data_IF_666740623302
#
_entry.id   IF_666740623302
#
_cell.length_a   1.000
_cell.length_b   1.000
_cell.length_c   1.000
_cell.angle_alpha   90.00
_cell.angle_beta   90.00
_cell.angle_gamma   90.00
#
_symmetry.space_group_name_H-M   'P 1'
#
loop_
_entity.id
_entity.type
_entity.pdbx_description
1 polymer ?
#
# COMPACT_ATOMS: atom_id res chain seq x y z
N UNK A 1 7.23 26.99 -22.28
CA UNK A 1 5.86 27.73 -23.29
C UNK A 1 5.62 28.84 -24.12
N UNK A 2 5.28 29.67 -22.93
CA UNK A 2 5.14 30.91 -23.77
C UNK A 2 5.67 31.36 -25.05
N UNK A 3 6.98 31.58 -24.79
CA UNK A 3 8.07 31.87 -25.90
C UNK A 3 8.31 30.49 -27.21
N UNK A 4 8.31 29.71 -27.07
CA UNK A 4 7.95 28.60 -27.80
C UNK A 4 6.92 29.19 -29.36
N UNK A 5 5.84 29.61 -28.56
CA UNK A 5 4.49 29.91 -28.94
C UNK A 5 4.14 31.04 -29.95
N UNK A 6 4.90 31.91 -29.15
CA UNK A 6 4.88 33.48 -29.53
C UNK A 6 5.82 33.09 -31.15
N UNK A 7 7.13 32.75 -30.96
CA UNK A 7 7.88 32.34 -32.26
C UNK A 7 7.37 31.52 -33.52
N UNK A 8 6.24 30.39 -32.74
CA UNK A 8 5.67 29.77 -34.27
C UNK A 8 4.54 30.45 -34.65
N UNK A 9 3.86 31.32 -33.82
CA UNK A 9 2.93 32.45 -34.25
C UNK A 9 3.97 33.45 -35.29
N UNK A 10 5.14 33.82 -34.75
CA UNK A 10 5.87 34.67 -35.78
C UNK A 10 6.07 34.05 -37.31
N UNK A 11 6.57 32.89 -36.72
CA UNK A 11 7.25 32.14 -38.02
C UNK A 11 6.31 31.91 -39.32
N UNK A 12 4.67 31.09 -38.88
CA UNK A 12 3.78 30.70 -39.26
C UNK A 12 2.92 31.69 -40.12
N UNK A 13 3.15 33.07 -39.46
CA UNK A 13 2.49 34.38 -39.54
C UNK A 13 3.34 34.75 -40.63
N UNK A 14 4.42 34.67 -40.90
CA UNK A 14 5.58 35.19 -41.71
C UNK A 14 5.24 34.29 -43.52
N UNK A 15 4.98 32.96 -42.59
CA UNK A 15 5.49 31.74 -43.69
C UNK A 15 3.27 32.28 -44.62
N UNK A 16 2.73 32.29 -44.09
CA UNK A 16 1.04 33.11 -44.02
C UNK A 16 1.07 34.19 -45.55
N UNK A 17 1.67 35.08 -44.37
CA UNK A 17 1.53 35.98 -45.30
C UNK A 17 2.62 36.17 -46.53
N UNK A 18 3.11 35.03 -47.52
CA UNK A 18 3.97 34.99 -48.29
C UNK A 18 2.56 33.74 -49.36
N UNK A 19 1.93 33.23 -48.65
CA UNK A 19 0.77 32.18 -49.05
C UNK A 19 -0.46 33.23 -49.76
N UNK A 20 -0.67 33.68 -49.05
CA UNK A 20 -1.78 35.03 -49.03
C UNK A 20 -1.87 36.05 -48.18
N UNK A 21 -1.79 37.38 -49.04
CA UNK A 21 -1.63 38.84 -48.48
C UNK A 21 -2.72 38.76 -47.70
N UNK A 22 -2.34 39.37 -46.72
CA UNK A 22 -3.30 40.09 -45.89
C UNK A 22 -4.12 38.81 -44.74
N UNK A 23 -5.04 38.24 -45.36
CA UNK A 23 -5.88 37.24 -44.53
C UNK A 23 -4.88 35.85 -44.22
N UNK A 24 -3.63 35.61 -45.03
CA UNK A 24 -2.87 34.04 -44.91
C UNK A 24 -1.79 34.65 -43.31
N UNK A 25 -1.32 35.66 -43.28
CA UNK A 25 -1.01 36.22 -41.61
C UNK A 25 -1.47 36.09 -40.64
N UNK A 26 -2.92 36.11 -40.68
CA UNK A 26 -3.50 35.94 -39.40
C UNK A 26 -3.84 34.71 -39.65
N UNK A 27 -4.37 33.99 -40.24
CA UNK A 27 -4.49 32.70 -40.38
C UNK A 27 -3.41 31.78 -39.95
N UNK A 28 -2.41 31.44 -40.80
CA UNK A 28 -0.58 30.97 -40.54
C UNK A 28 -0.42 31.68 -38.68
N UNK A 29 -0.20 33.04 -38.39
CA UNK A 29 -0.60 33.27 -37.07
C UNK A 29 -1.02 32.39 -36.07
N UNK A 30 -2.53 32.13 -36.14
CA UNK A 30 -3.43 31.34 -35.17
C UNK A 30 -3.04 29.54 -35.09
N UNK A 31 -3.13 29.32 -36.63
CA UNK A 31 -2.11 27.86 -36.38
C UNK A 31 -0.80 27.74 -35.70
N UNK A 32 -0.22 28.53 -36.25
CA UNK A 32 1.27 28.52 -35.44
C UNK A 32 1.50 28.76 -34.17
N UNK A 33 0.30 29.42 -33.47
CA UNK A 33 0.51 29.85 -31.88
C UNK A 33 -0.19 28.16 -31.29
N UNK A 34 -1.46 28.02 -31.79
CA UNK A 34 -2.03 26.20 -31.66
C UNK A 34 -0.94 25.34 -31.57
N UNK A 35 0.02 25.07 -32.47
CA UNK A 35 0.93 23.97 -32.72
C UNK A 35 2.15 23.98 -32.13
N UNK A 36 2.61 25.31 -31.95
CA UNK A 36 3.93 25.40 -31.02
C UNK A 36 3.29 25.64 -29.48
N UNK A 37 2.25 25.99 -29.05
CA UNK A 37 1.73 25.99 -28.04
C UNK A 37 1.69 24.34 -27.83
N UNK A 38 0.87 23.65 -28.19
CA UNK A 38 0.59 22.11 -28.13
C UNK A 38 1.92 21.48 -27.67
N UNK A 39 3.06 21.65 -29.10
CA UNK A 39 4.16 21.24 -28.99
C UNK A 39 5.18 21.81 -27.40
N UNK A 40 5.21 23.19 -27.20
CA UNK A 40 5.60 23.80 -26.40
C UNK A 40 5.51 23.11 -24.57
N UNK A 41 3.96 22.90 -24.84
CA UNK A 41 2.84 21.83 -23.31
C UNK A 41 3.63 20.67 -23.42
N UNK A 42 4.07 19.62 -24.49
CA UNK A 42 4.48 18.26 -25.00
C UNK A 42 5.73 18.60 -24.19
N UNK A 43 6.75 19.33 -24.16
CA UNK A 43 7.98 19.60 -24.77
C UNK A 43 8.53 19.85 -23.16
N UNK A 44 7.76 20.93 -22.52
CA UNK A 44 7.78 21.32 -20.69
C UNK A 44 7.07 20.86 -20.08
N UNK A 45 6.21 19.91 -20.25
CA UNK A 45 6.15 18.92 -19.40
C UNK A 45 4.57 19.54 -18.78
N UNK A 46 4.52 20.81 -19.09
CA UNK A 46 3.45 22.24 -18.34
C UNK A 46 1.89 21.62 -18.25
N UNK A 47 1.64 20.54 -19.41
CA UNK A 47 0.33 19.78 -19.04
C UNK A 47 0.27 18.69 -18.13
N UNK A 48 1.53 18.42 -17.11
CA UNK A 48 1.23 17.08 -16.39
C UNK A 48 0.63 18.60 -14.74
N UNK A 49 0.97 19.88 -15.17
CA UNK A 49 0.84 20.66 -13.97
C UNK A 49 -0.87 21.18 -14.49
N UNK A 50 -1.52 21.28 -15.45
CA UNK A 50 -2.84 21.77 -15.38
C UNK A 50 -3.79 20.34 -15.65
N UNK A 51 -3.43 19.12 -15.69
CA UNK A 51 -4.16 17.83 -15.11
C UNK A 51 -4.41 18.40 -13.23
N UNK A 52 -5.18 18.78 -13.21
CA UNK A 52 -5.97 18.64 -11.88
C UNK A 52 -5.06 17.14 -10.38
N UNK A 53 -4.14 17.69 -10.08
CA UNK A 53 -3.60 16.67 -8.54
C UNK A 53 -4.20 15.31 -8.52
N UNK A 54 -5.59 15.54 -8.73
CA UNK A 54 -6.75 14.09 -8.38
C UNK A 54 -6.17 13.54 -9.73
N UNK A 55 -5.88 13.81 -10.29
CA UNK A 55 -5.78 12.54 -11.46
C UNK A 55 -4.31 11.93 -11.48
N UNK A 56 -4.16 11.58 -10.13
CA UNK A 56 -2.87 10.42 -10.59
C UNK A 56 -3.45 8.94 -10.77
N UNK A 57 -4.83 9.10 -11.18
CA UNK A 57 -5.51 7.78 -11.57
C UNK A 57 -5.72 7.47 -13.22
N UNK A 58 -4.68 8.58 -14.08
CA UNK A 58 -4.37 8.32 -15.17
C UNK A 58 -2.69 7.41 -15.32
N UNK A 59 -3.38 6.05 -14.26
CA UNK A 59 -1.78 5.25 -14.04
C UNK A 59 -1.78 4.98 -15.85
N UNK A 60 -0.07 4.50 -16.27
CA UNK A 60 0.03 4.10 -16.90
C UNK A 60 -0.41 2.64 -17.32
N UNK A 61 -1.31 2.29 -16.30
CA UNK A 61 -1.61 0.54 -16.32
C UNK A 61 -3.35 0.84 -17.10
N UNK A 62 -4.20 2.39 -17.69
CA UNK A 62 -4.61 2.22 -18.54
C UNK A 62 -4.64 2.25 -20.00
N UNK A 63 -3.08 2.33 -20.51
CA UNK A 63 -2.95 2.72 -21.47
C UNK A 63 -1.63 1.80 -21.83
N UNK A 64 -1.38 1.13 -21.01
CA UNK A 64 -0.18 -0.21 -21.41
C UNK A 64 -1.16 -1.32 -21.04
N UNK A 65 -0.62 -2.06 -22.50
CA UNK A 65 -0.54 -3.74 -22.38
C UNK A 65 -0.16 -3.64 -20.64
N UNK A 66 -0.90 -4.90 -19.99
CA UNK A 66 -0.51 -5.44 -18.76
C UNK A 66 1.17 -6.01 -19.16
N UNK A 67 1.14 -6.60 -19.87
CA UNK A 67 2.81 -7.01 -20.23
C UNK A 67 3.79 -6.11 -19.89
N UNK A 68 3.57 -5.09 -20.79
CA UNK A 68 4.97 -3.78 -20.56
C UNK A 68 4.43 -3.04 -19.38
N UNK A 69 3.10 -3.16 -18.74
CA UNK A 69 3.52 -2.62 -17.01
C UNK A 69 4.20 -3.01 -16.17
N UNK A 70 4.35 -4.42 -16.35
CA UNK A 70 5.11 -5.28 -15.76
C UNK A 70 6.26 -4.91 -15.52
N UNK A 71 6.55 -4.62 -16.96
CA UNK A 71 8.20 -4.27 -17.18
C UNK A 71 8.76 -3.01 -17.34
N UNK A 72 7.97 -1.75 -16.86
CA UNK A 72 8.24 -0.41 -16.96
C UNK A 72 8.68 -0.20 -15.27
N UNK A 73 8.52 -1.47 -14.16
CA UNK A 73 8.83 -1.43 -12.78
C UNK A 73 7.59 -1.58 -11.66
N UNK A 74 6.64 -1.59 -12.01
CA UNK A 74 5.50 -1.95 -10.91
C UNK A 74 5.39 -3.56 -10.61
N UNK A 75 5.07 -3.51 -9.45
CA UNK A 75 5.08 -5.08 -8.49
C UNK A 75 3.50 -6.03 -8.94
N UNK A 76 3.08 -5.46 -10.18
CA UNK A 76 2.08 -6.08 -10.31
C UNK A 76 0.39 -5.72 -9.47
N UNK A 77 -0.42 -6.78 -9.58
CA UNK A 77 -1.73 -6.84 -8.60
C UNK A 77 -1.49 -7.92 -7.66
N UNK A 78 -1.43 -7.75 -6.12
CA UNK A 78 -1.86 -8.62 -5.71
C UNK A 78 -2.08 -8.75 -4.02
N UNK A 79 -2.44 -9.75 -3.38
CA UNK A 79 -2.86 -9.14 -1.59
C UNK A 79 -1.36 -9.29 -0.71
N UNK A 80 -1.66 -8.07 -0.29
CA UNK A 80 -0.34 -8.41 0.50
C UNK A 80 -0.46 -8.38 2.16
N UNK A 81 -0.03 -9.27 3.07
CA UNK A 81 -0.55 -9.30 3.98
C UNK A 81 0.88 -9.21 5.01
N UNK A 82 0.37 -7.73 5.61
CA UNK A 82 1.27 -7.16 6.40
C UNK A 82 1.07 -7.39 7.99
N UNK A 83 2.43 -8.04 8.52
CA UNK A 83 2.54 -7.79 10.05
C UNK A 83 2.89 -6.87 11.11
N UNK A 84 2.27 -6.11 11.89
CA UNK A 84 3.10 -5.13 12.52
C UNK A 84 3.37 -5.89 13.67
N UNK A 85 4.41 -6.11 14.04
CA UNK A 85 4.92 -6.74 15.20
C UNK A 85 4.83 -5.79 16.37
N UNK A 86 5.81 -4.96 16.68
CA UNK A 86 6.19 -4.06 17.75
C UNK A 86 6.82 -2.66 17.42
N UNK A 87 6.43 -1.77 18.16
CA UNK A 87 7.07 -0.26 17.71
C UNK A 87 8.27 -0.16 18.89
N UNK A 88 9.60 0.19 18.38
CA UNK A 88 10.68 0.18 19.83
C UNK A 88 11.31 1.50 19.58
N UNK A 89 11.55 2.35 20.94
CA UNK A 89 12.09 3.35 20.83
C UNK A 89 11.33 4.64 20.50
N UNK A 90 10.10 4.50 21.03
CA UNK A 90 9.03 5.53 20.24
C UNK A 90 8.85 6.39 22.07
N UNK A 91 8.91 7.79 21.60
CA UNK A 91 9.27 8.16 22.86
C UNK A 91 8.07 9.68 22.38
N UNK A 92 7.12 10.03 22.99
CA UNK A 92 6.36 10.53 22.55
C UNK A 92 6.47 11.94 23.47
N UNK A 93 6.52 13.31 22.81
CA UNK A 93 6.91 14.45 23.17
C UNK A 93 5.63 14.82 24.17
N UNK A 94 5.39 15.62 25.41
CA UNK A 94 4.67 16.40 26.21
C UNK A 94 3.90 15.41 27.06
N UNK A 95 4.43 13.68 27.12
CA UNK A 95 4.11 12.95 28.81
C UNK A 95 5.06 13.31 29.27
N UNK A 96 4.38 13.05 30.63
CA UNK A 96 5.32 13.01 31.87
C UNK A 96 6.26 12.12 31.85
N UNK A 97 7.60 11.87 31.83
CA UNK A 97 7.93 10.44 31.99
C UNK A 97 7.88 8.99 32.83
N UNK A 98 6.57 9.23 33.56
CA UNK A 98 5.69 8.13 34.56
C UNK A 98 4.97 7.83 33.38
N UNK A 99 4.15 8.61 33.07
CA UNK A 99 2.97 8.29 31.78
C UNK A 99 3.76 7.42 30.82
N UNK A 100 3.29 5.68 30.82
CA UNK A 100 3.40 5.57 29.57
C UNK A 100 2.58 5.56 28.19
N UNK A 101 2.77 5.75 27.12
CA UNK A 101 2.11 6.42 25.66
C UNK A 101 1.68 5.12 25.65
N UNK A 102 0.38 5.47 24.64
CA UNK A 102 -0.99 4.37 24.35
C UNK A 102 -0.61 4.03 22.99
N UNK A 103 -0.24 2.95 22.33
CA UNK A 103 0.20 3.37 20.92
C UNK A 103 -0.60 2.75 20.23
N UNK A 104 -1.08 2.54 19.00
CA UNK A 104 -1.30 2.34 18.08
C UNK A 104 -0.79 2.70 16.32
N UNK A 105 -0.95 1.60 15.39
CA UNK A 105 -0.60 1.61 14.67
C UNK A 105 -1.76 1.79 13.33
N UNK A 106 -1.68 2.71 12.30
CA UNK A 106 -2.56 3.24 11.18
C UNK A 106 -1.75 2.41 9.80
N UNK A 107 -2.17 1.63 9.44
CA UNK A 107 -1.23 1.19 8.03
C UNK A 107 -1.95 1.42 6.76
N UNK A 108 -1.87 2.32 5.66
CA UNK A 108 -2.53 2.92 4.90
C UNK A 108 -1.93 2.39 3.22
N UNK A 109 -2.33 1.85 2.44
CA UNK A 109 -1.87 1.44 1.24
C UNK A 109 -3.02 1.82 -0.04
N UNK A 110 -2.30 2.52 -0.83
CA UNK A 110 -3.80 2.94 -1.95
C UNK A 110 -4.94 2.89 -1.39
N UNK A 111 -6.03 2.44 -2.51
CA UNK A 111 -7.61 3.02 -2.56
C UNK A 111 -7.70 2.33 -0.85
N UNK A 112 -6.91 0.80 -0.11
CA UNK A 112 -7.39 0.33 1.13
C UNK A 112 -8.17 1.48 1.62
N UNK A 113 -9.59 0.72 2.78
CA UNK A 113 -9.57 1.37 4.26
C UNK A 113 -8.46 1.04 4.81
N UNK A 114 -8.30 2.27 5.73
CA UNK A 114 -7.02 2.50 6.71
C UNK A 114 -7.52 1.06 7.66
N UNK A 115 -6.52 0.41 8.11
CA UNK A 115 -6.27 -0.64 9.26
C UNK A 115 -5.50 -0.15 10.40
N UNK A 116 -6.18 -0.85 11.37
CA UNK A 116 -5.13 0.10 12.64
C UNK A 116 -5.34 -1.28 13.52
N UNK A 117 -4.25 -1.26 14.09
CA UNK A 117 -3.86 -1.83 15.73
C UNK A 117 -5.04 -1.90 16.53
N UNK A 118 -4.79 -2.65 17.84
CA UNK A 118 -5.21 -2.31 18.66
C UNK A 118 -3.67 -1.25 19.58
N UNK A 119 -4.56 -0.86 20.67
CA UNK A 119 -4.00 0.32 21.43
C UNK A 119 -3.31 -0.44 22.32
N UNK A 120 -1.84 -0.01 22.47
CA UNK A 120 -0.95 -1.13 23.40
C UNK A 120 -0.24 -0.16 24.38
N UNK A 121 0.44 -0.46 25.89
CA UNK A 121 1.19 0.52 26.44
C UNK A 121 2.85 -0.27 26.43
N UNK A 122 2.79 -1.55 25.67
CA UNK A 122 3.92 -1.92 25.83
C UNK A 122 4.50 -1.69 23.75
N UNK A 123 4.01 -1.31 23.10
CA UNK A 123 4.11 -0.95 21.58
C UNK A 123 4.42 -2.31 21.05
N UNK A 124 3.95 -3.35 21.58
CA UNK A 124 3.78 -4.73 20.94
C UNK A 124 1.95 -4.72 20.40
N UNK A 125 2.13 -5.44 19.38
CA UNK A 125 0.59 -5.32 18.78
C UNK A 125 0.56 -7.11 18.27
N UNK A 126 1.54 -7.20 17.51
CA UNK A 126 1.43 -8.77 16.70
C UNK A 126 -0.04 -9.06 15.78
N UNK A 127 -0.21 -8.02 14.87
CA UNK A 127 -1.31 -7.81 14.11
C UNK A 127 -1.18 -7.91 12.80
N UNK A 128 -2.19 -8.48 12.11
CA UNK A 128 -2.06 -8.89 10.28
C UNK A 128 -2.76 -8.44 10.08
N UNK A 129 -2.81 -7.90 8.68
CA UNK A 129 -3.86 -6.85 7.84
C UNK A 129 -3.45 -7.70 6.59
N UNK A 130 -4.93 -7.92 5.96
CA UNK A 130 -4.71 -8.35 4.27
C UNK A 130 -5.31 -7.02 3.80
N UNK A 131 -4.25 -5.91 2.83
CA UNK A 131 -3.92 -5.26 1.99
C UNK A 131 -4.15 -5.58 -0.03
N UNK A 132 -5.11 -4.98 -0.71
CA UNK A 132 -5.16 -5.10 -2.15
C UNK A 132 -3.83 -4.27 -2.77
N UNK A 133 -2.97 -4.66 -3.19
CA UNK A 133 -1.87 -3.76 -3.86
C UNK A 133 -1.84 -3.30 -5.26
N UNK A 134 -2.44 -2.50 -6.20
CA UNK A 134 -2.47 -2.40 -7.34
C UNK A 134 -1.37 -1.84 -7.59
N UNK A 135 -0.47 -2.08 -8.85
CA UNK A 135 0.10 -1.57 -9.57
C UNK A 135 0.67 0.09 -9.57
N UNK A 136 -0.16 1.00 -8.99
CA UNK A 136 -0.40 1.84 -8.78
C UNK A 136 0.35 2.42 -7.44
N UNK A 137 0.21 1.56 -6.18
CA UNK A 137 0.54 1.83 -5.11
C UNK A 137 2.13 1.24 -4.82
N UNK A 138 2.93 2.44 -4.93
CA UNK A 138 4.30 2.47 -4.52
C UNK A 138 4.42 2.73 -3.18
N UNK A 139 3.98 2.93 -2.22
CA UNK A 139 4.34 3.51 -0.68
C UNK A 139 2.94 2.40 -0.08
N UNK A 140 3.51 1.60 0.92
CA UNK A 140 2.78 1.63 2.40
C UNK A 140 2.98 2.42 3.53
N UNK A 141 2.00 2.79 3.87
CA UNK A 141 2.22 3.81 5.07
C UNK A 141 1.76 3.52 6.08
N UNK A 142 3.00 3.38 7.44
CA UNK A 142 2.81 2.91 8.52
C UNK A 142 2.83 4.25 9.45
N UNK A 143 1.47 4.74 10.32
CA UNK A 143 1.46 5.78 11.05
C UNK A 143 1.74 5.45 12.37
N UNK A 144 2.31 6.30 13.13
CA UNK A 144 2.70 5.64 14.61
C UNK A 144 1.30 6.74 15.10
N UNK A 145 0.37 6.36 16.11
CA UNK A 145 -0.11 7.35 16.77
C UNK A 145 -0.21 7.06 18.24
N UNK A 146 -0.11 8.16 19.34
CA UNK A 146 -0.39 7.56 20.12
C UNK A 146 -2.19 8.10 21.44
N UNK A 147 -2.62 7.71 21.45
CA UNK A 147 -3.92 7.92 21.64
C UNK A 147 -3.58 8.37 23.22
N UNK A 148 -4.60 9.62 23.43
CA UNK A 148 -4.91 9.93 24.62
C UNK A 148 -6.30 10.15 24.76
N UNK A 149 -6.90 10.72 26.36
CA UNK A 149 -8.41 10.82 26.55
C UNK A 149 -8.68 11.58 25.48
N UNK A 150 -8.16 12.72 25.35
CA UNK A 150 -8.67 13.70 24.55
C UNK A 150 -8.16 13.77 23.01
N UNK A 151 -8.12 12.97 21.83
CA UNK A 151 -7.78 11.76 20.72
C UNK A 151 -6.37 11.57 20.56
N UNK A 152 -6.31 11.19 19.36
CA UNK A 152 -5.13 10.66 19.07
C UNK A 152 -4.07 12.22 18.20
N UNK A 153 -2.71 11.77 18.51
CA UNK A 153 -2.21 12.07 18.24
C UNK A 153 -1.10 11.60 17.19
N UNK A 154 -0.77 12.50 16.21
CA UNK A 154 0.78 11.67 14.92
C UNK A 154 2.05 11.89 15.75
N UNK A 155 2.63 10.39 16.32
CA UNK A 155 4.03 10.63 16.53
C UNK A 155 5.07 10.27 15.62
N UNK A 156 4.60 9.23 14.61
CA UNK A 156 5.46 9.62 13.18
C UNK A 156 5.13 8.51 12.45
N UNK A 157 5.90 8.46 11.25
CA UNK A 157 5.07 7.31 10.39
C UNK A 157 6.68 6.83 9.49
N UNK A 158 6.22 5.64 8.55
CA UNK A 158 6.75 4.90 7.95
C UNK A 158 6.56 4.98 6.86
N UNK A 159 7.26 5.14 5.73
CA UNK A 159 6.98 4.89 4.29
C UNK A 159 8.07 3.96 3.45
N UNK A 160 7.46 2.47 3.63
CA UNK A 160 7.88 1.35 3.40
C UNK A 160 7.25 1.73 1.56
N UNK A 161 8.56 0.93 1.05
CA UNK A 161 8.31 0.93 -0.96
C UNK A 161 7.88 -0.38 -1.32
N UNK A 162 6.81 -0.99 -1.80
CA UNK A 162 6.33 -1.80 -2.24
C UNK A 162 7.24 -2.35 -2.64
N UNK A 163 7.58 -2.26 -3.88
CA UNK A 163 8.45 -2.61 -4.71
C UNK A 163 9.91 -2.91 -4.46
N UNK A 164 10.48 -2.17 -3.51
CA UNK A 164 11.91 -2.56 -3.48
C UNK A 164 11.97 -3.10 -1.99
N UNK A 165 11.12 -2.78 -1.05
CA UNK A 165 11.35 -2.77 0.32
C UNK A 165 10.47 -4.23 0.68
N UNK A 166 9.79 -4.68 -0.12
CA UNK A 166 8.82 -5.91 0.20
C UNK A 166 9.42 -6.72 -1.05
N UNK A 167 8.98 -6.37 -2.40
CA UNK A 167 8.63 -7.14 -3.51
C UNK A 167 10.17 -7.88 -3.90
N UNK A 168 11.27 -7.05 -4.12
CA UNK A 168 12.38 -7.30 -4.55
C UNK A 168 13.00 -7.80 -3.26
N UNK A 169 13.20 -7.44 -1.51
CA UNK A 169 13.31 -8.15 -1.09
C UNK A 169 12.61 -9.25 -0.27
N UNK A 170 11.94 -9.82 -1.41
CA UNK A 170 11.55 -11.21 -1.13
C UNK A 170 10.75 -11.34 0.11
N UNK A 171 9.65 -10.14 0.83
CA UNK A 171 8.60 -10.78 1.44
C UNK A 171 9.22 -10.64 3.09
N UNK A 172 10.19 -9.95 3.58
CA UNK A 172 10.83 -9.92 4.52
C UNK A 172 10.37 -10.15 6.01
N UNK A 173 11.14 -11.01 6.91
CA UNK A 173 10.25 -11.01 8.23
C UNK A 173 10.81 -10.20 9.26
N UNK A 174 10.07 -9.59 10.09
CA UNK A 174 10.23 -9.00 11.13
C UNK A 174 11.56 -8.27 10.77
N UNK A 175 12.07 -7.36 9.77
CA UNK A 175 12.33 -6.20 8.97
C UNK A 175 11.89 -4.96 9.83
N UNK A 176 13.03 -4.10 10.41
CA UNK A 176 13.28 -3.29 11.09
C UNK A 176 13.34 -1.47 10.12
N UNK A 177 12.13 -0.70 10.60
CA UNK A 177 11.87 0.28 9.85
C UNK A 177 11.92 1.52 10.34
N UNK A 178 12.75 2.47 10.12
CA UNK A 178 13.35 3.26 10.94
C UNK A 178 11.74 4.16 11.07
N UNK A 179 11.33 4.79 12.05
CA UNK A 179 10.22 5.98 12.17
C UNK A 179 10.98 7.15 12.08
N UNK A 180 10.11 7.75 11.01
CA UNK A 180 10.18 9.25 10.65
C UNK A 180 9.46 10.33 11.61
N UNK A 181 9.66 11.57 12.10
CA UNK A 181 9.00 12.06 12.88
C UNK A 181 8.23 12.82 12.14
N UNK A 182 6.70 12.82 12.60
CA UNK A 182 5.55 13.24 12.09
C UNK A 182 5.84 15.09 11.89
N UNK A 183 5.24 15.90 11.03
CA UNK A 183 5.47 17.12 10.52
C UNK A 183 5.48 18.34 11.81
N UNK A 184 4.82 17.38 13.02
CA UNK A 184 4.40 18.57 13.80
C UNK A 184 5.11 18.16 15.48
N UNK A 185 5.92 16.61 15.35
CA UNK A 185 6.35 16.07 16.63
C UNK A 185 7.62 15.64 16.66
N UNK A 186 8.23 16.61 17.50
CA UNK A 186 9.91 15.74 17.68
C UNK A 186 9.95 14.50 18.48
N UNK A 187 9.77 13.23 18.06
CA UNK A 187 10.49 12.30 18.71
C UNK A 187 11.45 12.48 19.35
N UNK A 188 11.22 12.18 20.89
CA UNK A 188 12.26 12.55 21.62
C UNK A 188 13.89 12.14 21.40
N UNK A 189 14.53 13.12 21.41
CA UNK A 189 16.05 13.08 20.35
C UNK A 189 16.69 12.11 22.44
N UNK A 190 17.43 10.97 22.17
CA UNK A 190 18.38 10.44 22.78
C UNK A 190 18.38 9.00 22.14
N UNK A 191 19.79 9.09 21.54
CA UNK A 191 20.51 7.64 21.61
C UNK A 191 19.92 6.44 20.75
N UNK A 192 18.38 6.60 20.82
CA UNK A 192 18.38 5.12 19.93
C UNK A 192 17.25 5.07 18.89
N UNK A 193 17.09 5.28 17.94
CA UNK A 193 16.62 5.63 16.58
C UNK A 193 14.87 5.00 16.62
N UNK A 194 13.67 5.41 17.10
CA UNK A 194 12.84 4.74 16.79
C UNK A 194 12.23 4.01 15.85
N UNK A 195 12.03 2.67 16.18
CA UNK A 195 11.83 1.79 14.96
C UNK A 195 10.93 0.90 14.90
N UNK A 196 10.04 0.47 14.18
CA UNK A 196 9.00 -0.14 13.56
C UNK A 196 9.47 -1.73 13.42
N UNK A 197 8.90 -2.98 13.08
CA UNK A 197 9.36 -4.23 13.38
C UNK A 197 8.01 -4.90 12.38
N UNK A 198 7.90 -4.97 11.02
CA UNK A 198 7.55 -5.42 10.22
C UNK A 198 7.48 -6.41 9.29
N UNK A 199 6.15 -7.47 9.26
CA UNK A 199 6.65 -8.76 8.49
C UNK A 199 5.59 -9.00 7.49
N UNK A 200 6.35 -9.06 6.24
CA UNK A 200 5.14 -9.28 5.16
C UNK A 200 5.40 -10.28 4.31
N UNK A 201 4.02 -10.64 3.85
CA UNK A 201 3.82 -12.30 3.33
C UNK A 201 2.60 -11.96 1.95
N UNK A 202 2.37 -13.37 1.33
CA UNK A 202 1.74 -12.72 0.55
C UNK A 202 0.58 -14.21 0.27
N UNK A 203 -0.67 -13.70 -0.33
CA UNK A 203 -1.60 -14.62 -0.44
C UNK A 203 -1.82 -15.27 -1.86
N UNK A 204 -1.81 -16.71 -2.41
CA UNK A 204 -1.63 -17.41 -3.45
C UNK A 204 -2.16 -17.24 -4.46
N UNK A 205 -2.71 -15.95 -3.99
CA UNK A 205 -3.04 -15.12 -5.54
C UNK A 205 -1.85 -13.88 -6.37
N UNK A 206 -0.82 -14.16 -5.66
CA UNK A 206 0.68 -13.57 -6.26
C UNK A 206 0.95 -14.12 -7.78
N UNK A 207 1.25 -13.85 -8.28
CA UNK A 207 1.73 -14.39 -9.77
C UNK A 207 2.98 -14.89 -9.70
N UNK A 208 2.58 -16.25 -10.08
CA UNK A 208 3.74 -17.25 -10.29
C UNK A 208 4.86 -16.89 -10.91
N UNK A 209 5.03 -16.27 -12.09
CA UNK A 209 5.83 -15.57 -12.78
C UNK A 209 7.01 -14.88 -11.86
N UNK A 210 6.13 -13.96 -11.02
CA UNK A 210 6.77 -13.30 -10.09
C UNK A 210 7.31 -13.98 -9.10
N UNK A 211 7.24 -14.96 -8.47
CA UNK A 211 7.74 -15.51 -7.59
C UNK A 211 8.98 -16.17 -7.51
N UNK A 212 9.50 -16.55 -9.16
CA UNK A 212 10.45 -16.98 -9.74
C UNK A 212 11.77 -16.13 -9.23
N UNK A 213 11.40 -15.33 -8.38
CA UNK A 213 12.80 -14.34 -8.38
C UNK A 213 12.76 -14.00 -6.56
N UNK A 214 12.14 -14.73 -5.64
CA UNK A 214 11.29 -14.12 -4.63
C UNK A 214 11.85 -15.69 -3.44
N UNK A 215 13.30 -15.37 -2.88
CA UNK A 215 13.72 -16.50 -1.79
C UNK A 215 12.48 -17.15 -1.01
N UNK A 216 12.09 -18.45 -1.36
CA UNK A 216 11.47 -19.17 -0.49
C UNK A 216 11.78 -19.52 0.85
N UNK A 217 12.72 -19.11 1.34
CA UNK A 217 13.40 -19.49 2.79
C UNK A 217 12.80 -18.68 3.73
N UNK A 218 12.03 -18.02 3.79
CA UNK A 218 11.48 -17.13 4.69
C UNK A 218 10.30 -17.50 5.23
N UNK A 219 9.36 -18.08 3.83
CA UNK A 219 8.23 -18.90 4.58
C UNK A 219 7.96 -19.74 5.28
N UNK A 220 9.43 -21.16 4.65
CA UNK A 220 9.43 -22.00 5.55
C UNK A 220 10.02 -22.09 6.55
N UNK A 221 10.90 -21.28 7.30
CA UNK A 221 11.82 -20.50 8.18
C UNK A 221 10.49 -20.17 9.26
N UNK A 222 9.54 -19.29 8.86
CA UNK A 222 8.94 -18.71 9.65
C UNK A 222 6.87 -19.36 9.76
N UNK A 223 7.52 -20.51 8.67
CA UNK A 223 6.14 -21.35 9.20
C UNK A 223 6.86 -22.36 10.65
N UNK A 224 7.93 -22.84 10.40
CA UNK A 224 8.67 -23.67 11.71
C UNK A 224 8.66 -23.16 13.12
N UNK A 225 9.32 -21.43 12.90
CA UNK A 225 9.30 -20.90 13.95
C UNK A 225 7.65 -20.68 14.80
N UNK A 226 6.88 -20.16 13.53
CA UNK A 226 5.47 -20.51 14.48
C UNK A 226 4.77 -21.53 14.40
N UNK A 227 5.24 -22.96 13.95
CA UNK A 227 5.00 -23.79 14.53
C UNK A 227 5.99 -24.27 15.94
N UNK A 228 6.49 -23.76 15.92
CA UNK A 228 7.48 -24.40 17.51
C UNK A 228 6.92 -23.31 18.20
N UNK A 229 6.68 -22.20 18.35
CA UNK A 229 6.65 -21.12 18.97
C UNK A 229 4.63 -21.58 19.31
N UNK A 230 3.69 -21.90 18.34
CA UNK A 230 2.76 -22.17 18.99
C UNK A 230 2.74 -23.48 19.59
N UNK A 231 3.54 -24.58 19.38
CA UNK A 231 3.80 -25.69 20.05
C UNK A 231 4.26 -25.06 21.72
N UNK A 232 5.22 -24.92 21.59
CA UNK A 232 5.52 -24.07 22.79
C UNK A 232 5.08 -23.32 23.81
N UNK A 233 3.63 -22.38 23.43
CA UNK A 233 2.83 -21.96 24.55
C UNK A 233 1.54 -22.39 24.51
N UNK A 234 1.67 -23.13 25.58
CA UNK A 234 0.45 -24.25 26.44
C UNK A 234 -0.89 -22.89 26.63
N UNK A 235 -1.18 -22.81 24.99
CA UNK A 235 -2.75 -22.34 24.84
C UNK A 235 -3.89 -23.76 24.95
N UNK A 236 -3.89 -23.85 25.57
CA UNK A 236 -4.57 -24.96 26.50
C UNK A 236 -5.74 -25.44 25.74
N UNK A 237 -6.59 -24.13 25.16
CA UNK A 237 -7.72 -24.33 24.14
C UNK A 237 -7.82 -25.15 22.83
N UNK A 238 -6.43 -24.61 22.31
CA UNK A 238 -5.85 -25.05 20.40
C UNK A 238 -5.63 -26.74 20.47
N UNK A 239 -4.96 -27.12 21.49
CA UNK A 239 -4.07 -28.02 21.74
C UNK A 239 -5.14 -29.76 21.40
N UNK A 240 -6.21 -28.78 22.46
CA UNK A 240 -7.45 -30.08 22.53
C UNK A 240 -8.43 -30.05 21.27
N UNK A 241 -8.56 -29.04 20.09
CA UNK A 241 -8.90 -29.16 19.04
C UNK A 241 -8.05 -29.88 18.02
N UNK A 242 -6.95 -30.05 18.35
CA UNK A 242 -5.83 -30.62 17.24
C UNK A 242 -5.53 -32.05 17.82
N UNK A 243 -6.24 -32.64 18.72
CA UNK A 243 -6.84 -33.92 18.87
C UNK A 243 -7.98 -34.34 18.71
N UNK A 244 -8.82 -33.70 18.04
CA UNK A 244 -10.26 -33.64 17.90
C UNK A 244 -10.22 -34.46 16.63
N UNK A 245 -10.07 -35.50 16.46
CA UNK A 245 -10.39 -36.66 15.05
C UNK A 245 -11.72 -36.88 14.90
N UNK A 246 -12.67 -35.65 14.02
CA UNK A 246 -13.95 -35.92 13.55
C UNK A 246 -13.91 -37.12 13.11
N UNK A 247 -14.39 -38.17 13.79
CA UNK A 247 -14.95 -39.29 13.30
C UNK A 247 -16.17 -39.37 12.14
N UNK A 248 -15.64 -39.29 10.57
CA UNK A 248 -16.78 -39.07 9.88
C UNK A 248 -17.53 -40.47 9.29
N UNK A 249 -17.42 -41.48 10.32
CA UNK A 249 -18.29 -42.75 10.00
C UNK A 249 -19.51 -42.47 10.99
N UNK A 250 -19.33 -41.11 12.17
CA UNK A 250 -20.97 -41.23 12.35
C UNK A 250 -22.02 -41.24 11.64
N UNK A 251 -22.78 -42.20 11.26
CA UNK A 251 -23.88 -42.28 10.60
C UNK A 251 -24.84 -41.63 11.40
N UNK A 252 -25.37 -40.25 11.06
CA UNK A 252 -26.80 -39.88 11.78
C UNK A 252 -27.75 -40.65 11.75
N UNK A 253 -28.12 -41.00 13.34
CA UNK A 253 -28.54 -41.79 13.49
C UNK A 253 -30.43 -41.46 13.12
N UNK A 254 -30.75 -41.77 11.91
CA UNK A 254 -32.16 -41.49 11.94
C UNK A 254 -33.08 -40.97 13.07
N UNK A 255 -33.45 -39.98 12.88
CA UNK A 255 -34.59 -39.76 14.67
C UNK A 255 -35.67 -40.91 14.67
N UNK A 256 -35.59 -41.36 15.41
CA UNK A 256 -36.79 -42.89 15.38
C UNK A 256 -38.42 -41.80 15.38
N UNK A 257 -39.35 -41.05 14.74
CA UNK A 257 -40.58 -40.84 14.89
C UNK A 257 -41.21 -39.42 14.09
N UNK A 258 -41.22 -39.85 12.70
CA UNK A 258 -41.44 -39.56 11.61
C UNK A 258 -42.84 -40.31 10.92
N UNK A 259 -43.78 -41.12 11.69
CA UNK A 259 -44.46 -41.77 11.30
C UNK A 259 -45.76 -41.16 10.96
N UNK A 260 -45.68 -40.41 9.34
CA UNK A 260 -47.09 -39.63 8.74
C UNK A 260 -47.92 -40.68 8.54
N UNK A 261 -49.34 -40.49 9.22
CA UNK A 261 -50.71 -40.98 9.33
C UNK A 261 -51.07 -41.30 7.62
N UNK A 262 -51.62 -42.15 7.07
CA UNK A 262 -52.22 -41.90 6.09
C UNK A 262 -53.15 -41.28 5.88
N UNK A 263 -53.59 -40.40 4.60
CA UNK A 263 -54.88 -39.29 4.29
C UNK A 263 -56.22 -40.17 3.83
N UNK A 264 -57.08 -40.05 5.07
CA UNK A 264 -58.50 -41.17 4.79
C UNK A 264 -59.36 -39.94 3.31
N UNK A 265 -59.65 -40.47 2.60
CA UNK A 265 -60.55 -40.13 1.56
C UNK A 265 -61.58 -39.62 1.51
#
# INVERSE_FOLDING_TARGET
>A
TLLVALLGMLLFGMVGSLAYPGAGALIGAGVGLFICLALGCCLTGFWRDLLPSNTSTFGAEQILPHALAVQIGSHGHFDLVVTVHEAMGVEVQGRMPWMRPELYAEVLCGANPVKRTCVKTDGKFNEQFKLKVTPSDGFLVVRIKDQDVFGSRDVGYVCVDVQRDVVEAGFPWQKHFAIEAGENDKLRWNESKAVIVLSFDYTDEYPAVLRGGAPQGGREASRKDLEQQWGSANYGAVSYLSKLEFNTGMKITEAPGSQRAPAQV
#
